data_IF_700022705650
#
_entry.id   IF_700022705650
#
_cell.length_a   1.000
_cell.length_b   1.000
_cell.length_c   1.000
_cell.angle_alpha   90.00
_cell.angle_beta   90.00
_cell.angle_gamma   90.00
#
_symmetry.space_group_name_H-M   'P 1'
#
loop_
_entity.id
_entity.type
_entity.pdbx_description
1 polymer ?
#
# COMPACT_ATOMS: atom_id res chain seq x y z
N UNK A 1 8.29 8.07 12.53
CA UNK A 1 6.69 7.28 12.89
C UNK A 1 5.79 8.34 12.45
N UNK A 2 5.55 7.97 11.14
CA UNK A 2 4.51 8.84 10.32
C UNK A 2 3.23 8.85 10.83
N UNK A 3 2.42 8.97 11.76
CA UNK A 3 0.92 8.89 11.87
C UNK A 3 0.06 9.48 11.05
N UNK A 4 0.57 10.18 9.55
CA UNK A 4 -0.14 10.36 8.44
C UNK A 4 -1.59 9.88 8.07
N UNK A 5 -1.42 8.53 8.41
CA UNK A 5 -2.37 7.72 8.07
C UNK A 5 -3.09 7.04 9.34
N UNK A 6 -4.41 7.70 9.21
CA UNK A 6 -5.31 6.88 10.04
C UNK A 6 -6.08 5.67 9.45
N UNK A 7 -5.50 4.52 9.71
CA UNK A 7 -6.52 3.20 9.30
C UNK A 7 -7.99 3.10 9.85
N UNK A 8 -8.77 3.03 9.08
CA UNK A 8 -10.26 2.44 9.19
C UNK A 8 -10.54 1.38 9.05
N UNK A 9 -9.84 0.28 7.78
CA UNK A 9 -10.81 -0.80 7.94
C UNK A 9 -10.15 -1.25 6.91
N UNK A 10 -9.77 -2.90 7.32
CA UNK A 10 -9.36 -3.71 6.09
C UNK A 10 -10.42 -4.20 5.45
N UNK A 11 -10.08 -4.10 3.57
CA UNK A 11 -10.48 -3.79 2.41
C UNK A 11 -10.22 -5.75 2.13
N UNK A 12 -9.36 -6.33 2.06
CA UNK A 12 -8.81 -7.63 1.73
C UNK A 12 -7.25 -8.14 2.28
N UNK A 13 -7.00 -9.29 1.78
CA UNK A 13 -5.97 -9.61 2.61
C UNK A 13 -5.54 -10.91 1.15
N UNK A 14 -4.17 -10.78 0.54
CA UNK A 14 -3.45 -11.41 -0.31
C UNK A 14 -2.52 -12.42 0.55
N UNK A 15 -1.94 -13.06 -0.09
CA UNK A 15 -0.88 -14.23 0.51
C UNK A 15 0.02 -13.42 1.67
N UNK A 16 0.38 -12.20 1.28
CA UNK A 16 1.34 -11.89 1.66
C UNK A 16 1.28 -10.29 2.13
N UNK A 17 -0.01 -9.51 1.47
CA UNK A 17 -0.44 -8.28 1.38
C UNK A 17 -1.32 -8.04 1.87
N UNK A 18 -1.87 -6.71 2.42
CA UNK A 18 -2.89 -6.37 3.19
C UNK A 18 -3.29 -4.77 2.39
N UNK A 19 -5.08 -4.93 2.52
CA UNK A 19 -5.27 -3.51 2.08
C UNK A 19 -6.33 -2.97 2.85
N UNK A 20 -6.19 -1.45 2.81
CA UNK A 20 -6.48 -0.91 4.43
C UNK A 20 -7.17 0.29 3.65
N UNK A 21 -8.30 0.76 4.06
CA UNK A 21 -9.17 1.91 3.78
C UNK A 21 -8.72 2.90 4.78
N UNK A 22 -7.98 3.71 4.85
CA UNK A 22 -7.33 5.20 5.71
C UNK A 22 -7.31 6.20 5.35
N UNK A 23 -7.76 7.19 6.43
CA UNK A 23 -7.77 8.70 6.41
C UNK A 23 -6.30 9.27 6.63
N UNK A 24 -5.82 10.32 5.66
CA UNK A 24 -4.47 11.31 5.50
C UNK A 24 -5.23 12.69 6.51
N UNK A 25 -4.42 12.45 7.32
CA UNK A 25 -4.44 13.35 8.69
C UNK A 25 -4.03 14.70 8.32
N UNK A 26 -3.59 14.76 7.29
CA UNK A 26 -2.60 16.10 6.45
C UNK A 26 -3.45 16.24 5.29
N UNK A 27 -4.35 15.60 4.98
CA UNK A 27 -5.24 15.94 4.13
C UNK A 27 -6.63 16.84 4.16
N UNK A 28 -6.85 17.96 3.94
CA UNK A 28 -7.72 18.69 3.24
C UNK A 28 -8.98 17.64 3.96
N UNK A 29 -10.13 17.77 5.01
CA UNK A 29 -11.23 17.18 5.27
C UNK A 29 -12.11 17.04 3.60
N UNK A 30 -11.92 17.75 3.09
CA UNK A 30 -12.96 18.61 1.43
C UNK A 30 -11.91 17.58 0.80
N UNK A 31 -10.90 17.48 0.71
CA UNK A 31 -9.85 16.80 -0.51
C UNK A 31 -10.52 15.50 -0.86
N UNK A 32 -10.12 14.95 -2.08
CA UNK A 32 -10.68 13.56 -2.73
C UNK A 32 -9.68 12.87 -1.90
N UNK A 33 -8.69 13.37 -1.24
CA UNK A 33 -7.45 12.72 -1.20
C UNK A 33 -7.70 12.37 -0.02
N UNK A 34 -8.65 13.02 1.29
CA UNK A 34 -8.50 12.64 2.43
C UNK A 34 -9.05 11.08 2.65
N UNK A 35 -9.60 10.32 1.85
CA UNK A 35 -9.58 8.86 2.04
C UNK A 35 -8.89 8.19 0.95
N UNK A 36 -7.71 7.32 1.71
CA UNK A 36 -6.97 6.47 1.05
C UNK A 36 -7.36 5.10 1.08
N UNK A 37 -6.39 4.58 -0.13
CA UNK A 37 -6.60 3.02 0.32
C UNK A 37 -4.87 2.76 -0.02
N UNK A 38 -4.09 1.85 1.44
CA UNK A 38 -2.63 1.22 1.20
C UNK A 38 -2.85 -0.31 1.49
N UNK A 39 -1.49 -0.38 0.07
CA UNK A 39 -1.17 -1.59 0.44
C UNK A 39 0.07 -2.33 0.55
N UNK A 40 -0.46 -2.59 2.12
CA UNK A 40 0.82 -3.01 2.94
C UNK A 40 2.10 -4.33 2.85
N UNK A 41 2.77 -4.43 2.42
CA UNK A 41 3.52 -6.09 2.30
C UNK A 41 3.79 -6.21 3.59
N UNK A 42 3.28 -7.44 4.02
CA UNK A 42 3.33 -8.61 4.94
C UNK A 42 3.77 -9.39 4.93
N UNK A 43 5.38 -9.90 5.25
CA UNK A 43 5.95 -11.22 5.06
C UNK A 43 5.62 -12.37 6.39
N UNK A 44 5.09 -11.45 7.31
CA UNK A 44 4.58 -12.43 8.01
C UNK A 44 3.58 -13.58 8.22
N UNK A 45 2.48 -13.30 7.54
CA UNK A 45 1.11 -13.55 6.54
C UNK A 45 1.03 -14.85 6.70
N UNK A 46 2.58 -15.35 6.39
CA UNK A 46 2.88 -17.23 6.25
C UNK A 46 3.71 -17.22 7.25
N UNK A 47 3.67 -18.75 7.58
CA UNK A 47 4.70 -19.36 8.30
C UNK A 47 5.91 -19.79 8.14
N UNK A 48 5.80 -19.96 6.67
CA UNK A 48 6.93 -20.21 5.78
C UNK A 48 8.14 -19.71 4.69
N UNK A 49 7.97 -18.55 5.14
CA UNK A 49 8.82 -17.45 4.25
C UNK A 49 10.65 -18.00 4.07
N UNK A 50 11.16 -18.32 3.47
CA UNK A 50 12.44 -18.19 3.01
C UNK A 50 12.99 -17.05 2.45
N UNK A 51 14.59 -16.31 2.81
CA UNK A 51 14.75 -15.50 2.56
C UNK A 51 14.90 -14.88 0.87
N UNK A 52 14.85 -15.87 0.10
CA UNK A 52 14.93 -15.78 -1.25
C UNK A 52 13.69 -15.44 -2.08
N UNK A 53 12.19 -15.72 -1.12
CA UNK A 53 11.28 -15.01 -1.21
C UNK A 53 10.86 -14.41 -1.17
N UNK A 54 11.31 -13.76 0.28
CA UNK A 54 11.50 -11.90 0.64
C UNK A 54 11.64 -11.06 -0.11
N UNK A 55 12.97 -11.40 -0.24
CA UNK A 55 13.65 -10.63 -1.32
C UNK A 55 12.63 -10.29 -2.69
N UNK A 56 12.50 -11.47 -3.19
CA UNK A 56 11.34 -11.35 -4.20
C UNK A 56 9.97 -11.00 -4.26
N UNK A 57 9.53 -10.79 -2.73
CA UNK A 57 8.32 -10.56 -2.77
C UNK A 57 8.28 -8.75 -2.81
N UNK A 58 9.30 -8.33 -2.25
CA UNK A 58 10.06 -6.56 -1.68
C UNK A 58 10.42 -6.36 -3.24
N UNK A 59 10.98 -6.72 -3.89
CA UNK A 59 10.90 -6.51 -5.45
C UNK A 59 9.67 -6.51 -6.42
N UNK A 60 9.60 -7.30 -6.11
CA UNK A 60 7.67 -7.22 -6.55
C UNK A 60 6.97 -6.29 -6.26
N UNK A 61 7.14 -5.54 -5.55
CA UNK A 61 5.82 -4.71 -4.36
C UNK A 61 6.63 -3.57 -4.70
N UNK A 62 7.65 -3.28 -5.11
CA UNK A 62 8.78 -2.10 -5.60
C UNK A 62 8.14 -1.80 -6.70
N UNK A 63 8.37 -2.83 -7.78
CA UNK A 63 8.55 -3.09 -9.46
C UNK A 63 6.62 -2.18 -9.73
N UNK A 64 5.85 -3.08 -9.17
CA UNK A 64 4.38 -2.52 -9.41
C UNK A 64 4.35 -0.89 -8.86
N UNK A 65 4.97 -0.79 -7.73
CA UNK A 65 4.76 0.56 -7.41
C UNK A 65 5.18 1.72 -8.46
N UNK A 66 6.41 0.98 -9.29
CA UNK A 66 7.43 1.76 -10.53
C UNK A 66 6.25 1.36 -11.72
N UNK A 67 6.00 0.61 -12.00
CA UNK A 67 4.79 0.24 -12.79
C UNK A 67 3.20 1.16 -12.94
N UNK A 68 2.88 1.40 -11.51
CA UNK A 68 1.92 2.31 -11.59
C UNK A 68 2.02 3.18 -11.66
N UNK A 69 3.52 4.14 -11.13
CA UNK A 69 3.70 5.41 -11.26
C UNK A 69 3.57 5.70 -13.17
N UNK A 70 4.09 4.71 -13.93
CA UNK A 70 4.19 5.34 -15.54
C UNK A 70 3.15 5.47 -16.12
N UNK A 71 1.99 4.61 -15.54
CA UNK A 71 0.12 5.15 -15.80
C UNK A 71 -0.13 5.72 -15.73
N UNK A 72 -0.96 7.27 -16.83
CA UNK A 72 -1.68 8.45 -16.19
C UNK A 72 -3.16 7.63 -17.14
N UNK A 73 -4.01 6.94 -16.00
CA UNK A 73 -5.10 7.33 -17.10
C UNK A 73 -6.55 6.97 -15.73
N UNK A 74 -7.87 7.79 -16.69
CA UNK A 74 -8.52 7.94 -16.02
C UNK A 74 -9.04 6.97 -15.02
N UNK A 75 -9.27 5.47 -15.62
CA UNK A 75 -9.88 4.09 -15.29
C UNK A 75 -8.61 3.41 -14.54
N UNK A 76 -7.36 3.96 -14.25
CA UNK A 76 -6.23 3.62 -13.78
C UNK A 76 -5.95 4.17 -12.54
N UNK A 77 -5.80 3.42 -11.12
CA UNK A 77 -5.59 3.88 -9.86
C UNK A 77 -4.31 4.74 -10.12
N UNK A 78 -4.11 5.89 -9.06
CA UNK A 78 -2.66 6.66 -9.09
C UNK A 78 -2.35 6.35 -7.83
N UNK A 79 -0.86 6.02 -7.88
CA UNK A 79 0.02 6.02 -6.46
C UNK A 79 0.11 7.98 -5.70
N UNK A 80 -0.20 7.76 -4.57
CA UNK A 80 0.16 9.38 -4.35
C UNK A 80 0.95 9.18 -3.34
N UNK A 81 1.44 8.24 -2.20
CA UNK A 81 2.82 8.33 -1.81
C UNK A 81 3.20 6.77 -1.12
N UNK A 82 4.55 6.73 -0.61
CA UNK A 82 5.16 5.27 -0.11
C UNK A 82 5.30 5.52 1.39
N UNK A 83 5.56 4.66 2.20
CA UNK A 83 5.87 4.28 3.08
C UNK A 83 7.02 2.94 3.42
N UNK A 84 7.35 3.36 4.67
CA UNK A 84 8.35 2.10 5.45
C UNK A 84 7.61 2.27 6.69
N UNK A 85 7.42 0.50 7.15
CA UNK A 85 6.73 0.57 8.35
C UNK A 85 8.34 0.68 9.02
#
# INVERSE_FOLDING_TARGET
MDKRYDIRDGLGRGSYAEIFVARDTLASPQSPHSTVVIKALNVFLQDDLDADLERTLVENFQNEAIALDRVRHPNVISRIGHGTA
#
